data_IF_868062504696
#
_entry.id   IF_868062504696
#
_cell.length_a   1.000
_cell.length_b   1.000
_cell.length_c   1.000
_cell.angle_alpha   90.00
_cell.angle_beta   90.00
_cell.angle_gamma   90.00
#
_symmetry.space_group_name_H-M   'P 1'
#
loop_
_entity.id
_entity.type
_entity.pdbx_description
1 polymer ?
#
# COMPACT_ATOMS: atom_id res chain seq x y z
N UNK A 1 9.84 16.00 0.05
CA UNK A 1 8.93 16.54 1.39
C UNK A 1 7.78 17.04 1.78
N UNK A 2 7.24 15.96 1.20
CA UNK A 2 5.34 16.21 1.50
C UNK A 2 4.81 17.24 2.74
N UNK A 3 4.92 18.50 3.22
CA UNK A 3 4.02 18.82 4.13
C UNK A 3 3.36 17.36 4.60
N UNK A 4 2.92 18.13 5.76
CA UNK A 4 1.49 17.24 6.52
C UNK A 4 0.39 17.88 6.08
N UNK A 5 -0.45 17.93 5.01
CA UNK A 5 -1.65 18.13 4.48
C UNK A 5 -1.49 18.86 2.86
N UNK A 6 -0.30 18.59 2.45
CA UNK A 6 0.18 18.75 0.94
C UNK A 6 -0.90 18.76 -0.23
N UNK A 7 -1.36 20.04 -0.72
CA UNK A 7 -2.30 20.32 -1.72
C UNK A 7 -1.39 19.83 -2.52
N UNK A 8 -1.68 18.34 -3.55
CA UNK A 8 -1.32 18.23 -4.98
C UNK A 8 -1.87 19.47 -6.08
N UNK A 9 -0.83 19.94 -7.13
CA UNK A 9 -0.90 20.75 -7.64
C UNK A 9 -1.09 19.83 -9.13
N UNK A 10 -2.25 20.11 -9.96
CA UNK A 10 -1.88 19.26 -11.23
C UNK A 10 -1.31 20.59 -11.88
N UNK A 11 -0.85 20.06 -12.96
CA UNK A 11 -0.40 21.00 -13.79
C UNK A 11 -1.35 21.61 -14.43
N UNK A 12 -1.13 23.26 -14.56
CA UNK A 12 -1.60 23.88 -14.85
C UNK A 12 -2.21 23.94 -16.08
N UNK A 13 -3.92 23.86 -15.94
CA UNK A 13 -4.92 23.88 -17.47
C UNK A 13 -6.00 25.14 -17.52
N UNK A 14 -5.90 26.07 -18.38
CA UNK A 14 -7.06 26.62 -18.98
C UNK A 14 -8.52 26.17 -18.75
N UNK A 15 -9.17 26.88 -18.27
CA UNK A 15 -11.19 26.56 -18.24
C UNK A 15 -11.73 26.71 -19.56
N UNK A 16 -10.80 27.35 -20.17
CA UNK A 16 -11.22 27.25 -21.70
C UNK A 16 -10.64 25.78 -22.33
N UNK A 17 -9.51 24.96 -21.86
CA UNK A 17 -9.33 23.98 -22.15
C UNK A 17 -9.65 23.04 -22.19
N UNK A 18 -10.38 22.84 -20.45
CA UNK A 18 -11.06 21.87 -19.67
C UNK A 18 -12.68 22.12 -21.16
N UNK A 19 -13.19 22.96 -20.97
CA UNK A 19 -14.34 23.21 -21.60
C UNK A 19 -14.32 22.54 -22.77
N UNK A 20 -13.52 22.71 -24.00
CA UNK A 20 -13.11 21.94 -25.18
C UNK A 20 -13.00 20.72 -25.04
N UNK A 21 -12.14 19.92 -24.24
CA UNK A 21 -12.33 18.65 -23.99
C UNK A 21 -13.46 17.83 -23.50
N UNK A 22 -14.06 18.64 -22.41
CA UNK A 22 -15.30 17.91 -21.93
C UNK A 22 -16.69 18.11 -23.00
N UNK A 23 -16.48 19.00 -23.82
CA UNK A 23 -17.48 19.91 -24.51
C UNK A 23 -19.21 20.56 -23.74
N UNK A 24 -18.49 20.86 -23.03
CA UNK A 24 -19.76 21.38 -21.74
C UNK A 24 -19.82 23.18 -22.06
N UNK A 25 -20.86 23.63 -21.92
CA UNK A 25 -21.17 24.72 -21.95
C UNK A 25 -20.78 26.01 -20.62
N UNK A 26 -20.96 26.86 -20.65
CA UNK A 26 -20.22 27.62 -19.35
C UNK A 26 -21.80 28.45 -18.83
N UNK A 27 -22.10 28.27 -17.78
CA UNK A 27 -23.43 29.01 -17.33
C UNK A 27 -23.19 30.14 -16.00
N UNK A 28 -22.27 29.85 -15.97
CA UNK A 28 -22.19 31.01 -14.98
C UNK A 28 -20.63 31.22 -15.26
N UNK A 29 -19.94 32.97 -14.46
CA UNK A 29 -18.13 32.71 -14.10
C UNK A 29 -17.61 33.26 -15.94
N UNK A 30 -16.06 32.92 -15.81
CA UNK A 30 -15.71 33.57 -16.25
C UNK A 30 -14.45 31.96 -17.14
N UNK A 31 -14.07 31.76 -18.05
CA UNK A 31 -13.36 30.96 -18.73
C UNK A 31 -11.80 31.44 -18.43
N UNK A 32 -11.41 32.65 -18.44
CA UNK A 32 -10.33 33.27 -18.40
C UNK A 32 -9.09 33.07 -17.33
N UNK A 33 -9.22 32.06 -16.74
CA UNK A 33 -8.50 31.21 -15.50
C UNK A 33 -8.04 29.81 -15.77
N UNK A 34 -6.89 29.12 -15.08
CA UNK A 34 -6.49 27.98 -15.32
C UNK A 34 -7.03 27.38 -13.63
N UNK A 35 -6.98 25.90 -13.80
CA UNK A 35 -7.28 25.10 -12.47
C UNK A 35 -5.72 24.47 -12.36
N UNK A 36 -5.76 24.09 -11.04
CA UNK A 36 -4.92 23.86 -10.27
C UNK A 36 -4.70 22.63 -9.45
N UNK A 37 -5.79 22.32 -8.82
CA UNK A 37 -6.11 20.73 -8.28
C UNK A 37 -7.83 20.41 -9.10
N UNK A 38 -7.84 18.84 -8.89
CA UNK A 38 -8.86 18.45 -9.57
C UNK A 38 -9.53 17.34 -8.45
N UNK A 39 -11.12 17.64 -7.69
CA UNK A 39 -11.58 16.77 -6.99
C UNK A 39 -12.89 16.53 -6.84
N UNK A 40 -13.20 15.32 -6.46
CA UNK A 40 -14.69 14.72 -6.01
C UNK A 40 -15.16 15.88 -5.29
N UNK A 41 -16.86 16.73 -5.66
CA UNK A 41 -17.16 17.19 -4.71
C UNK A 41 -17.17 16.90 -3.34
N UNK A 42 -17.02 15.86 -2.61
CA UNK A 42 -17.51 15.06 -1.48
C UNK A 42 -16.44 15.27 -0.58
N UNK A 43 -15.28 15.53 -1.67
CA UNK A 43 -13.81 16.30 -0.35
C UNK A 43 -13.83 17.19 -0.29
N UNK A 44 -14.95 17.74 0.48
CA UNK A 44 -14.97 19.46 0.98
C UNK A 44 -13.37 20.32 1.91
N UNK A 45 -12.48 18.83 2.37
CA UNK A 45 -11.79 18.96 2.88
C UNK A 45 -10.00 19.60 1.96
N UNK A 46 -10.17 19.53 0.70
CA UNK A 46 -9.69 19.39 -0.45
C UNK A 46 -9.78 20.70 -1.22
N UNK A 47 -11.06 21.60 -0.95
CA UNK A 47 -11.40 22.42 -1.80
C UNK A 47 -10.39 23.41 -1.55
N UNK A 48 -9.41 24.01 -2.42
CA UNK A 48 -8.69 25.13 -2.61
C UNK A 48 -9.00 26.19 -3.61
N UNK A 49 -8.28 27.22 -3.26
CA UNK A 49 -8.70 27.97 -4.60
C UNK A 49 -8.08 27.59 -5.92
N UNK A 50 -8.57 27.70 -7.18
CA UNK A 50 -8.25 26.99 -8.57
C UNK A 50 -8.22 25.68 -8.59
N UNK A 51 -9.63 25.20 -7.96
CA UNK A 51 -9.97 23.72 -7.61
C UNK A 51 -10.98 23.42 -8.69
N UNK A 52 -11.01 22.60 -10.01
CA UNK A 52 -11.60 21.59 -10.40
C UNK A 52 -13.00 20.71 -9.56
N UNK A 53 -14.12 20.65 -9.53
CA UNK A 53 -15.14 20.07 -8.96
C UNK A 53 -15.80 19.18 -10.08
N UNK A 54 -16.01 17.80 -9.85
CA UNK A 54 -16.91 17.09 -10.44
C UNK A 54 -18.27 16.68 -9.66
N UNK A 55 -19.15 17.44 -9.28
CA UNK A 55 -20.77 17.41 -8.60
C UNK A 55 -21.50 16.37 -9.53
N UNK A 56 -21.78 15.44 -8.83
CA UNK A 56 -23.36 14.95 -9.18
C UNK A 56 -24.43 15.14 -8.59
N UNK A 57 -25.28 14.88 -9.50
CA UNK A 57 -27.13 15.14 -9.24
C UNK A 57 -27.41 14.85 -7.79
N UNK A 58 -26.96 13.91 -7.52
CA UNK A 58 -27.10 13.89 -5.47
C UNK A 58 -26.18 14.92 -4.70
N UNK A 59 -25.45 15.57 -4.75
CA UNK A 59 -24.51 16.67 -4.13
C UNK A 59 -25.60 17.92 -4.27
N UNK A 60 -25.52 17.84 -2.74
CA UNK A 60 -26.33 19.45 -2.27
C UNK A 60 -24.93 20.17 -2.47
N UNK A 61 -24.91 21.71 -3.11
CA UNK A 61 -23.78 21.91 -3.28
C UNK A 61 -23.78 23.29 -2.41
N UNK A 62 -22.98 23.50 -1.71
CA UNK A 62 -22.98 24.75 -0.67
C UNK A 62 -21.82 25.60 -1.84
N UNK A 63 -22.46 27.03 -2.09
CA UNK A 63 -22.13 28.01 -2.92
C UNK A 63 -21.01 28.63 -2.00
N UNK A 64 -21.74 28.98 -0.93
CA UNK A 64 -20.83 29.68 0.31
C UNK A 64 -19.15 29.26 0.23
N UNK A 65 -19.13 27.99 0.71
CA UNK A 65 -18.27 27.67 0.81
C UNK A 65 -17.19 27.31 -0.35
N UNK A 66 -17.40 27.14 -1.61
CA UNK A 66 -16.95 27.23 -2.62
C UNK A 66 -16.11 28.46 -2.79
N UNK A 67 -17.10 29.49 -2.71
CA UNK A 67 -16.99 31.02 -3.27
C UNK A 67 -15.71 31.54 -1.69
N UNK A 68 -15.99 31.03 -1.14
CA UNK A 68 -14.78 30.97 -0.10
C UNK A 68 -13.12 31.15 -0.23
N UNK A 69 -13.30 30.14 -1.00
CA UNK A 69 -12.25 29.21 -1.49
C UNK A 69 -11.54 30.03 -2.35
N UNK A 70 -11.85 30.31 -2.75
CA UNK A 70 -11.32 31.22 -4.31
C UNK A 70 -12.10 30.68 -5.58
N UNK A 71 -11.22 30.96 -6.68
CA UNK A 71 -12.00 30.97 -8.04
C UNK A 71 -11.89 29.06 -8.43
N UNK A 72 -12.90 28.67 -8.76
CA UNK A 72 -12.98 27.34 -8.76
C UNK A 72 -14.36 26.79 -9.74
N UNK A 73 -13.73 25.91 -10.36
CA UNK A 73 -14.68 25.33 -11.87
C UNK A 73 -15.51 24.11 -11.44
N UNK A 74 -16.86 24.42 -11.14
CA UNK A 74 -17.37 23.51 -10.66
C UNK A 74 -18.13 22.69 -12.29
N UNK A 75 -18.16 21.35 -12.33
CA UNK A 75 -18.36 20.48 -13.41
C UNK A 75 -19.76 19.75 -13.21
N UNK A 76 -20.80 19.78 -13.97
CA UNK A 76 -21.77 19.12 -13.27
C UNK A 76 -22.97 19.25 -14.63
N UNK A 77 -24.40 18.60 -13.87
CA UNK A 77 -25.41 17.64 -15.38
C UNK A 77 -26.61 17.98 -14.38
N UNK A 78 -26.45 18.92 -13.63
CA UNK A 78 -27.28 19.23 -12.52
C UNK A 78 -28.37 20.17 -13.58
N UNK A 79 -29.60 20.67 -13.30
CA UNK A 79 -30.39 21.16 -13.95
C UNK A 79 -29.93 22.89 -13.71
N UNK A 80 -29.79 23.66 -14.89
CA UNK A 80 -29.39 24.94 -15.32
C UNK A 80 -30.00 25.67 -14.14
N UNK A 81 -31.03 25.49 -13.75
CA UNK A 81 -31.48 26.24 -13.16
C UNK A 81 -31.21 26.38 -11.22
N UNK A 82 -30.56 25.23 -10.72
CA UNK A 82 -29.87 24.85 -9.63
C UNK A 82 -28.63 25.69 -9.78
N UNK A 83 -28.00 25.57 -10.71
CA UNK A 83 -26.69 26.39 -11.00
C UNK A 83 -26.34 27.72 -11.35
N UNK A 84 -27.45 28.04 -10.94
CA UNK A 84 -27.35 29.88 -11.31
C UNK A 84 -27.55 30.39 -10.58
N UNK A 85 -27.52 29.85 -9.34
CA UNK A 85 -27.05 30.50 -7.45
C UNK A 85 -26.02 30.36 -7.41
N UNK A 86 -24.88 29.85 -8.12
CA UNK A 86 -23.14 30.25 -8.27
C UNK A 86 -22.98 31.49 -7.96
N UNK A 87 -21.87 31.77 -6.83
CA UNK A 87 -21.34 33.00 -6.65
C UNK A 87 -20.30 33.71 -7.05
N UNK A 88 -19.78 35.13 -7.46
CA UNK A 88 -18.78 35.31 -8.07
C UNK A 88 -17.50 35.17 -8.78
N UNK A 89 -16.39 33.89 -7.36
CA UNK A 89 -15.70 33.40 -7.66
C UNK A 89 -15.86 31.72 -8.12
N UNK A 90 -17.13 31.69 -8.82
CA UNK A 90 -17.04 30.29 -9.06
C UNK A 90 -17.72 30.19 -10.98
N UNK A 91 -16.85 29.74 -11.41
CA UNK A 91 -17.33 29.42 -12.82
C UNK A 91 -17.76 27.78 -12.68
N UNK A 92 -19.19 28.11 -13.72
CA UNK A 92 -19.82 26.50 -14.14
C UNK A 92 -19.97 26.13 -15.56
N UNK A 93 -19.22 25.77 -15.17
CA UNK A 93 -19.34 24.01 -16.97
C UNK A 93 -20.54 23.21 -16.63
N UNK A 94 -21.45 23.28 -17.49
CA UNK A 94 -22.45 22.43 -17.59
C UNK A 94 -22.16 21.16 -18.78
N UNK A 95 -22.81 19.78 -18.46
CA UNK A 95 -22.08 19.20 -19.24
C UNK A 95 -23.36 18.23 -19.39
N UNK A 96 -23.59 17.09 -19.82
CA UNK A 96 -24.72 16.42 -20.73
C UNK A 96 -24.62 14.80 -19.54
N UNK A 97 -23.31 14.96 -18.79
CA UNK A 97 -23.31 13.53 -18.24
C UNK A 97 -21.84 13.96 -17.61
N UNK A 98 -21.76 14.30 -16.10
CA UNK A 98 -20.56 14.70 -14.57
C UNK A 98 -19.76 13.18 -14.77
N UNK A 99 -20.64 11.99 -14.93
CA UNK A 99 -19.78 10.68 -14.65
C UNK A 99 -18.88 10.76 -15.89
N UNK A 100 -19.39 10.85 -17.09
CA UNK A 100 -18.54 10.63 -18.28
C UNK A 100 -17.54 12.14 -18.49
N UNK A 101 -17.98 13.11 -17.83
CA UNK A 101 -17.13 14.33 -17.97
C UNK A 101 -15.54 14.02 -16.94
N UNK A 102 -15.68 13.16 -16.01
CA UNK A 102 -14.89 13.12 -15.15
C UNK A 102 -14.08 12.02 -15.87
N UNK A 103 -14.88 10.67 -16.41
CA UNK A 103 -13.74 9.76 -17.17
C UNK A 103 -13.05 10.52 -18.64
N UNK A 104 -13.54 11.48 -19.35
CA UNK A 104 -13.00 12.17 -20.48
C UNK A 104 -11.94 13.00 -19.79
N UNK A 105 -12.29 13.58 -18.46
CA UNK A 105 -11.07 14.40 -17.83
C UNK A 105 -9.74 13.53 -17.57
N UNK A 106 -10.23 12.28 -16.76
CA UNK A 106 -9.12 11.18 -16.31
C UNK A 106 -8.31 11.17 -17.97
N UNK A 107 -8.67 10.59 -18.81
CA UNK A 107 -8.29 10.05 -20.19
C UNK A 107 -7.29 11.31 -20.56
N UNK A 108 -7.76 12.53 -20.82
CA UNK A 108 -7.26 13.74 -21.33
C UNK A 108 -5.83 14.31 -20.52
N UNK A 109 -6.12 13.88 -18.82
CA UNK A 109 -5.41 14.49 -18.46
C UNK A 109 -4.07 13.53 -17.78
N UNK A 110 -4.23 12.27 -18.28
CA UNK A 110 -3.57 11.09 -17.98
C UNK A 110 -2.92 10.80 -19.61
N UNK A 111 -3.67 11.39 -20.49
CA UNK A 111 -2.83 11.39 -21.69
C UNK A 111 -1.44 12.65 -21.87
N UNK A 112 -1.75 13.19 -21.11
CA UNK A 112 -0.61 14.54 -21.53
C UNK A 112 1.06 13.90 -21.25
N UNK A 113 0.91 12.57 -20.52
CA UNK A 113 2.34 12.75 -19.74
C UNK A 113 2.66 10.93 -20.52
N UNK A 114 3.94 10.97 -21.03
CA UNK A 114 4.44 9.58 -21.57
C UNK A 114 5.71 9.06 -20.89
N UNK A 115 5.27 8.57 -19.42
CA UNK A 115 5.81 8.29 -18.51
C UNK A 115 5.60 7.02 -18.13
N UNK A 116 6.69 6.06 -17.54
CA UNK A 116 6.69 4.91 -16.99
C UNK A 116 5.30 4.87 -15.94
N UNK A 117 4.41 4.49 -15.84
CA UNK A 117 3.61 4.37 -14.44
C UNK A 117 3.07 3.11 -13.71
N UNK A 118 3.66 2.70 -12.86
CA UNK A 118 4.00 1.77 -12.17
C UNK A 118 2.70 1.43 -10.76
N UNK A 119 1.80 0.44 -11.44
CA UNK A 119 0.72 0.08 -9.98
C UNK A 119 0.91 -1.44 -9.56
N UNK A 120 0.92 -1.30 -8.16
CA UNK A 120 1.25 -2.54 -7.18
C UNK A 120 0.00 -2.92 -6.68
N UNK A 121 -0.23 -4.26 -6.53
CA UNK A 121 -1.17 -4.73 -5.53
C UNK A 121 -0.34 -6.05 -4.58
N UNK A 122 -1.38 -7.08 -4.05
CA UNK A 122 -0.69 -7.80 -3.12
C UNK A 122 -1.08 -7.59 -1.80
N UNK A 123 -0.94 -8.64 -0.69
CA UNK A 123 -1.38 -8.93 0.45
C UNK A 123 -0.53 -8.16 1.29
N UNK A 124 0.62 -8.47 1.41
CA UNK A 124 1.74 -8.05 2.12
C UNK A 124 2.54 -7.46 1.33
N UNK A 125 3.45 -6.32 1.57
CA UNK A 125 4.67 -5.97 1.45
C UNK A 125 4.66 -4.59 0.32
N UNK A 126 3.51 -4.23 -0.22
CA UNK A 126 2.90 -3.31 -1.14
C UNK A 126 3.59 -2.27 -0.82
N UNK A 127 3.44 -1.67 0.21
CA UNK A 127 3.75 -0.66 0.66
C UNK A 127 5.66 -0.34 0.83
N UNK A 128 5.66 -1.65 1.03
CA UNK A 128 7.84 -1.57 1.34
C UNK A 128 8.09 -1.34 0.10
N UNK A 129 7.94 -2.46 -1.20
CA UNK A 129 8.12 -2.72 -2.55
C UNK A 129 8.18 -0.81 -2.96
N UNK A 130 6.64 -0.22 -2.93
CA UNK A 130 6.12 1.10 -3.44
C UNK A 130 7.60 1.80 -2.86
N UNK A 131 7.95 1.76 -1.78
CA UNK A 131 8.60 2.87 -1.11
C UNK A 131 10.47 2.33 -1.65
N UNK A 132 10.77 1.32 -1.53
CA UNK A 132 11.72 1.02 -2.36
C UNK A 132 11.90 1.17 -3.47
N UNK A 133 11.48 0.97 -4.63
CA UNK A 133 11.06 1.74 -6.10
C UNK A 133 10.86 3.01 -6.07
N UNK A 134 10.35 3.51 -5.48
CA UNK A 134 10.44 5.55 -4.80
C UNK A 134 12.10 5.68 -4.89
N UNK A 135 12.24 5.13 -3.66
CA UNK A 135 13.86 5.50 -2.85
C UNK A 135 14.72 5.24 -3.84
N UNK A 136 14.74 4.45 -5.04
CA UNK A 136 15.96 3.89 -6.01
C UNK A 136 15.77 4.87 -6.76
N UNK A 137 14.40 5.03 -7.79
CA UNK A 137 13.92 6.33 -9.11
C UNK A 137 13.92 7.46 -8.57
N UNK A 138 13.48 7.57 -7.29
CA UNK A 138 13.71 9.03 -7.21
C UNK A 138 15.51 9.94 -6.71
N UNK A 139 16.39 8.87 -6.59
CA UNK A 139 17.81 9.20 -7.42
C UNK A 139 17.91 9.79 -8.60
N UNK A 140 17.61 9.14 -9.52
CA UNK A 140 17.62 9.49 -11.42
C UNK A 140 16.27 10.48 -11.45
N UNK A 141 15.14 10.34 -11.18
CA UNK A 141 13.94 11.19 -11.76
C UNK A 141 13.16 11.84 -10.71
N UNK A 142 12.27 12.88 -11.42
CA UNK A 142 11.62 13.18 -9.99
C UNK A 142 10.15 12.30 -10.34
N UNK A 143 9.79 11.78 -9.31
CA UNK A 143 9.04 10.19 -9.04
C UNK A 143 7.37 11.08 -8.55
N UNK A 144 6.42 10.89 -8.58
CA UNK A 144 5.27 11.18 -8.30
C UNK A 144 4.76 9.63 -7.72
N UNK A 145 4.20 9.49 -6.14
CA UNK A 145 4.35 8.45 -5.49
C UNK A 145 3.16 8.67 -4.50
N UNK A 146 1.84 7.54 -4.52
CA UNK A 146 0.81 7.33 -3.23
C UNK A 146 1.95 7.50 -2.24
N UNK A 147 1.44 7.93 -0.97
CA UNK A 147 1.93 8.15 0.04
C UNK A 147 1.41 7.26 1.18
N UNK A 148 2.69 6.53 1.65
CA UNK A 148 2.28 5.60 3.16
C UNK A 148 1.71 4.98 2.16
N UNK A 149 1.19 4.23 3.08
CA UNK A 149 -0.36 3.09 2.68
C UNK A 149 -1.68 3.88 2.44
N UNK A 150 -1.84 5.32 1.95
CA UNK A 150 -3.05 5.55 1.70
C UNK A 150 -3.16 5.44 0.37
N UNK A 151 -3.85 3.88 -0.31
CA UNK A 151 -4.18 3.61 -1.35
C UNK A 151 -5.77 3.20 -1.65
N UNK A 152 -6.66 4.26 -1.10
CA UNK A 152 -7.93 3.88 -1.21
C UNK A 152 -8.29 4.35 -2.61
N UNK A 153 -9.28 4.02 -3.10
CA UNK A 153 -9.62 4.48 -4.38
C UNK A 153 -9.86 6.19 -4.39
N UNK A 154 -10.48 6.99 -3.21
CA UNK A 154 -10.91 7.64 -3.35
C UNK A 154 -9.51 9.41 -3.19
N UNK A 155 -8.33 8.21 -3.14
CA UNK A 155 -6.89 8.95 -3.44
C UNK A 155 -6.36 8.97 -5.03
N UNK A 156 -6.82 8.50 -5.70
CA UNK A 156 -6.63 8.40 -7.11
C UNK A 156 -6.46 8.93 -8.26
N UNK A 157 -7.61 10.01 -8.02
CA UNK A 157 -7.82 11.77 -8.49
C UNK A 157 -6.48 12.26 -8.29
N UNK A 158 -6.29 12.36 -7.09
CA UNK A 158 -5.39 13.42 -6.26
C UNK A 158 -4.02 13.09 -6.68
N UNK A 159 -3.75 11.63 -6.40
CA UNK A 159 -2.20 11.20 -7.40
C UNK A 159 -2.46 11.10 -8.82
N UNK A 160 -3.01 11.02 -9.21
CA UNK A 160 -3.19 11.05 -10.58
C UNK A 160 -2.52 12.68 -11.04
N UNK A 161 -3.63 13.69 -10.25
CA UNK A 161 -3.20 15.04 -10.46
C UNK A 161 -1.85 15.56 -10.25
N UNK A 162 -0.96 14.96 -9.15
CA UNK A 162 -0.19 15.14 -8.82
C UNK A 162 1.03 14.80 -9.84
N UNK A 163 0.85 14.47 -10.64
CA UNK A 163 1.52 14.26 -12.16
C UNK A 163 1.50 15.19 -12.87
N UNK A 164 2.86 16.28 -13.47
CA UNK A 164 3.16 17.14 -13.90
C UNK A 164 4.03 17.20 -14.84
N UNK A 165 4.30 17.83 -15.66
CA UNK A 165 5.09 18.14 -16.63
C UNK A 165 7.26 17.61 -16.58
N UNK A 166 7.39 17.88 -14.74
CA UNK A 166 8.27 17.04 -14.57
C UNK A 166 8.40 16.22 -13.97
N UNK A 167 7.67 15.47 -14.13
CA UNK A 167 7.18 14.24 -13.69
C UNK A 167 7.76 13.57 -14.68
N UNK A 168 9.00 12.55 -14.09
CA UNK A 168 9.41 11.22 -15.12
C UNK A 168 8.76 9.87 -14.90
N UNK A 169 8.54 9.08 -13.36
CA UNK A 169 8.00 8.55 -13.28
C UNK A 169 6.42 8.08 -12.26
N UNK A 170 5.58 7.59 -12.02
CA UNK A 170 4.67 6.97 -11.24
C UNK A 170 4.69 6.27 -10.64
N UNK A 171 4.72 6.13 -9.31
CA UNK A 171 4.39 4.77 -8.72
C UNK A 171 3.11 4.79 -7.31
N UNK A 172 2.08 4.06 -8.07
CA UNK A 172 0.66 4.04 -6.89
C UNK A 172 0.52 2.88 -6.77
N UNK A 173 0.43 2.38 -5.61
CA UNK A 173 0.13 1.83 -4.49
C UNK A 173 -1.28 1.49 -4.38
N UNK A 174 -1.99 0.32 -4.79
CA UNK A 174 -3.57 0.30 -5.34
C UNK A 174 -4.02 -0.61 -4.19
N UNK A 175 -4.98 0.02 -3.73
CA UNK A 175 -5.71 -0.73 -2.45
C UNK A 175 -7.08 -1.53 -2.94
N UNK A 176 -7.49 -2.93 -1.78
CA UNK A 176 -8.87 -3.17 -2.41
C UNK A 176 -9.65 -3.14 -0.79
N UNK A 177 -10.59 -2.74 -0.52
CA UNK A 177 -12.05 -3.24 -0.03
C UNK A 177 -12.80 -4.04 -0.82
N UNK A 178 -13.57 -3.74 -1.83
CA UNK A 178 -14.25 -4.74 -2.77
C UNK A 178 -13.53 -4.96 -3.89
N UNK A 179 -14.14 -5.69 -4.13
CA UNK A 179 -14.32 -6.25 -6.32
C UNK A 179 -14.24 -5.23 -7.03
N UNK A 180 -13.27 -4.78 -7.63
CA UNK A 180 -13.78 -3.78 -8.62
C UNK A 180 -12.80 -2.26 -8.13
N UNK A 181 -12.63 -2.24 -6.93
CA UNK A 181 -11.48 -1.15 -6.74
C UNK A 181 -10.22 -1.51 -7.16
N UNK A 182 -9.35 -2.36 -7.51
CA UNK A 182 -8.22 -2.35 -8.38
C UNK A 182 -8.62 -1.60 -9.80
N UNK A 183 -9.74 -2.57 -10.84
CA UNK A 183 -10.02 -2.35 -12.13
C UNK A 183 -10.32 -0.68 -12.19
N UNK A 184 -11.13 0.16 -11.29
CA UNK A 184 -11.23 1.65 -11.10
C UNK A 184 -9.83 1.78 -10.65
N UNK A 185 -9.05 1.88 -10.38
CA UNK A 185 -7.53 2.54 -10.07
C UNK A 185 -7.06 2.48 -10.94
N UNK A 186 -6.39 1.32 -12.06
CA UNK A 186 -5.85 1.15 -12.94
C UNK A 186 -6.59 2.13 -14.53
N UNK A 187 -8.11 2.16 -13.84
CA UNK A 187 -8.87 2.73 -15.49
C UNK A 187 -8.18 4.45 -15.41
N UNK A 188 -7.92 5.04 -14.11
CA UNK A 188 -7.52 6.06 -13.22
C UNK A 188 -5.91 6.45 -13.68
N UNK A 189 -4.39 5.58 -13.18
CA UNK A 189 -3.78 5.23 -13.22
C UNK A 189 -3.15 5.20 -15.14
N UNK A 190 -3.71 4.03 -15.46
CA UNK A 190 -3.43 3.36 -16.70
C UNK A 190 -1.81 2.97 -16.91
N UNK A 191 -1.46 2.23 -15.81
CA UNK A 191 -0.54 1.58 -15.99
C UNK A 191 0.45 0.98 -16.62
N UNK A 192 1.29 1.13 -17.28
CA UNK A 192 2.31 0.32 -18.10
C UNK A 192 2.79 -0.86 -17.27
N UNK A 193 3.06 -0.53 -16.18
CA UNK A 193 3.80 -1.54 -15.35
C UNK A 193 3.02 -1.53 -14.19
N UNK A 194 2.58 -3.24 -13.92
CA UNK A 194 2.06 -3.43 -12.90
C UNK A 194 2.29 -4.61 -11.68
N UNK A 195 2.60 -4.86 -10.99
CA UNK A 195 3.18 -5.72 -9.81
C UNK A 195 1.90 -6.09 -8.80
N UNK A 196 1.96 -7.87 -8.84
CA UNK A 196 1.83 -8.43 -7.96
C UNK A 196 2.13 -9.12 -6.70
N UNK A 197 2.76 -8.67 -5.40
CA UNK A 197 3.86 -8.94 -4.35
C UNK A 197 3.96 -10.61 -4.30
N UNK A 198 2.36 -10.43 -3.74
CA UNK A 198 2.01 -11.95 -3.16
C UNK A 198 0.21 -11.63 -3.18
N UNK A 199 -0.56 -13.25 -2.84
CA UNK A 199 -1.95 -13.38 -2.31
C UNK A 199 -1.58 -14.00 -1.50
N UNK A 200 -2.27 -13.60 -0.13
CA UNK A 200 -2.04 -14.76 0.74
C UNK A 200 -4.06 -14.22 1.46
N UNK A 201 -4.12 -14.42 2.42
CA UNK A 201 -5.65 -14.28 3.15
C UNK A 201 -5.57 -12.82 3.51
N UNK A 202 -6.19 -12.26 3.49
CA UNK A 202 -7.04 -10.90 3.83
C UNK A 202 -7.90 -10.17 3.04
N UNK A 203 -9.05 -9.16 3.78
CA UNK A 203 -10.29 -8.36 2.96
C UNK A 203 -11.52 -9.58 2.41
N UNK A 204 -11.76 -10.55 2.75
CA UNK A 204 -12.53 -11.69 3.09
C UNK A 204 -13.76 -11.01 3.27
N UNK A 205 -14.10 -10.15 3.87
CA UNK A 205 -15.47 -9.46 4.46
C UNK A 205 -15.64 -8.62 3.13
N UNK A 206 -14.50 -8.14 2.15
CA UNK A 206 -15.50 -7.44 1.00
C UNK A 206 -15.36 -8.65 -0.24
N UNK A 207 -14.39 -9.30 -0.16
CA UNK A 207 -13.82 -10.35 -1.83
C UNK A 207 -15.05 -11.55 -1.37
N UNK A 208 -15.85 -11.51 -0.18
CA UNK A 208 -16.60 -12.99 0.28
C UNK A 208 -15.59 -14.16 0.31
N UNK A 209 -14.48 -14.62 0.00
CA UNK A 209 -13.74 -15.63 0.25
C UNK A 209 -12.13 -15.32 -0.46
N UNK A 210 -11.23 -16.39 -0.12
CA UNK A 210 -9.89 -16.84 -0.93
C UNK A 210 -9.72 -16.12 -2.43
N UNK A 211 -10.85 -16.99 -2.76
CA UNK A 211 -10.98 -17.05 -4.27
C UNK A 211 -11.56 -15.69 -5.24
N UNK A 212 -12.49 -14.84 -4.60
CA UNK A 212 -12.99 -13.81 -4.62
C UNK A 212 -11.91 -12.62 -4.31
N UNK A 213 -10.67 -13.12 -3.31
CA UNK A 213 -9.90 -12.04 -3.63
C UNK A 213 -8.71 -12.61 -4.44
N UNK A 214 -8.65 -13.22 -4.65
CA UNK A 214 -7.70 -13.32 -6.10
C UNK A 214 -7.98 -13.38 -7.09
N UNK A 215 -9.51 -13.06 -7.50
CA UNK A 215 -10.53 -12.19 -8.83
C UNK A 215 -9.81 -10.92 -8.52
N UNK A 216 -10.21 -10.47 -7.35
CA UNK A 216 -9.70 -8.91 -7.27
C UNK A 216 -8.43 -8.30 -7.23
N UNK A 217 -7.45 -9.21 -6.27
CA UNK A 217 -6.51 -8.84 -6.71
C UNK A 217 -5.82 -9.36 -8.42
N UNK A 218 -6.62 -9.91 -9.11
CA UNK A 218 -6.19 -10.21 -10.78
C UNK A 218 -6.81 -8.91 -11.94
N UNK A 219 -7.62 -8.21 -11.15
CA UNK A 219 -8.14 -6.88 -11.83
C UNK A 219 -6.93 -6.51 -12.56
N UNK A 220 -5.74 -6.17 -11.74
CA UNK A 220 -4.69 -5.49 -12.21
C UNK A 220 -3.70 -5.88 -13.76
N UNK A 221 -4.19 -7.31 -13.95
CA UNK A 221 -3.76 -7.95 -14.99
C UNK A 221 -4.64 -6.81 -16.64
N UNK A 222 -5.98 -6.91 -16.18
CA UNK A 222 -6.65 -6.38 -17.20
C UNK A 222 -6.30 -4.52 -17.49
N UNK A 223 -6.23 -4.49 -16.27
CA UNK A 223 -5.97 -3.09 -15.88
C UNK A 223 -4.75 -2.83 -16.11
N UNK A 224 -3.66 -3.05 -16.70
CA UNK A 224 -2.38 -2.48 -17.46
C UNK A 224 -2.62 -2.28 -18.96
N UNK A 225 -1.93 -1.75 -19.44
CA UNK A 225 -1.54 -0.83 -20.82
C UNK A 225 -1.95 -1.93 -22.09
N UNK A 226 -2.01 -2.20 -22.77
CA UNK A 226 -1.74 -3.80 -23.66
C UNK A 226 -0.57 -4.09 -24.42
N UNK A 227 0.30 -2.95 -24.16
CA UNK A 227 1.71 -3.35 -24.39
C UNK A 227 2.46 -2.98 -23.40
N UNK A 228 1.56 -2.63 -22.02
CA UNK A 228 2.72 -3.43 -20.77
C UNK A 228 3.25 -4.46 -20.30
N UNK A 229 3.98 -4.29 -18.68
CA UNK A 229 4.27 -5.02 -18.55
C UNK A 229 3.76 -5.77 -16.86
N UNK A 230 3.37 -7.10 -16.96
CA UNK A 230 3.38 -7.33 -15.56
C UNK A 230 4.10 -8.07 -15.18
N UNK A 231 4.43 -7.90 -13.74
CA UNK A 231 5.52 -8.57 -12.67
C UNK A 231 4.84 -8.94 -11.78
N UNK A 232 5.32 -10.54 -11.43
CA UNK A 232 4.60 -11.59 -10.65
C UNK A 232 5.56 -12.16 -9.74
N UNK A 233 4.99 -13.02 -8.75
CA UNK A 233 5.95 -13.87 -7.75
C UNK A 233 5.29 -15.10 -8.43
N UNK A 234 6.78 -15.85 -8.76
CA UNK A 234 6.54 -17.14 -9.26
C UNK A 234 6.26 -18.09 -8.18
N UNK A 235 6.39 -17.87 -7.20
CA UNK A 235 6.84 -18.92 -5.89
C UNK A 235 5.50 -18.97 -5.16
N UNK A 236 4.37 -17.84 -5.79
CA UNK A 236 3.19 -17.56 -4.90
C UNK A 236 2.22 -18.83 -5.44
N UNK A 237 1.53 -19.73 -5.04
CA UNK A 237 0.81 -20.54 -5.48
C UNK A 237 -0.75 -20.35 -5.31
N UNK A 238 -1.12 -19.22 -5.39
CA UNK A 238 -2.82 -18.37 -5.56
C UNK A 238 -2.45 -17.31 -6.31
N UNK A 239 -1.25 -16.97 -6.91
CA UNK A 239 -1.17 -16.14 -8.09
C UNK A 239 -0.95 -16.78 -9.46
N UNK A 240 -0.19 -18.33 -9.04
CA UNK A 240 -0.74 -19.25 -9.83
C UNK A 240 -1.51 -19.74 -10.46
N UNK A 241 -2.66 -19.59 -9.73
CA UNK A 241 -4.45 -19.30 -10.14
C UNK A 241 -4.73 -18.77 -11.11
N UNK A 242 -4.50 -17.05 -11.26
CA UNK A 242 -4.57 -16.38 -12.06
C UNK A 242 -4.88 -16.61 -13.48
N UNK A 243 -5.79 -16.71 -14.19
CA UNK A 243 -5.37 -16.73 -15.39
C UNK A 243 -5.01 -15.62 -16.26
N UNK A 244 -3.94 -15.73 -16.92
CA UNK A 244 -3.18 -14.83 -17.77
C UNK A 244 -3.28 -15.08 -18.98
N UNK A 245 -4.32 -15.58 -19.93
CA UNK A 245 -4.41 -16.10 -21.10
C UNK A 245 -4.37 -14.93 -22.21
N UNK A 246 -5.42 -14.27 -21.21
CA UNK A 246 -5.72 -12.44 -22.30
C UNK A 246 -4.67 -11.48 -22.12
N UNK A 247 -3.85 -11.67 -21.19
CA UNK A 247 -2.80 -10.80 -21.12
C UNK A 247 -1.84 -11.38 -22.23
N UNK A 248 -1.25 -9.92 -23.27
CA UNK A 248 -0.75 -9.94 -24.33
C UNK A 248 0.51 -9.06 -23.77
N UNK A 249 0.77 -8.69 -23.39
CA UNK A 249 1.80 -7.82 -22.67
C UNK A 249 3.18 -8.37 -22.21
N UNK A 250 3.79 -8.16 -21.83
CA UNK A 250 5.49 -8.60 -21.36
C UNK A 250 5.10 -9.02 -19.54
N UNK A 251 5.86 -10.26 -19.84
CA UNK A 251 5.35 -10.79 -18.58
C UNK A 251 6.84 -10.93 -17.53
N UNK A 252 6.90 -10.34 -16.55
CA UNK A 252 8.27 -11.11 -15.67
C UNK A 252 7.94 -11.77 -14.43
N UNK A 253 8.40 -12.83 -14.16
CA UNK A 253 8.85 -13.95 -12.77
C UNK A 253 9.69 -12.94 -11.81
N UNK A 254 9.27 -12.83 -10.68
CA UNK A 254 10.53 -12.80 -9.64
C UNK A 254 10.01 -13.84 -8.62
N UNK A 255 11.08 -14.55 -8.15
CA UNK A 255 11.06 -15.38 -6.93
C UNK A 255 12.25 -15.99 -6.36
N UNK A 256 12.68 -17.40 -5.84
CA UNK A 256 13.50 -18.34 -5.38
C UNK A 256 13.58 -19.68 -6.35
N UNK A 257 12.65 -20.15 -7.13
CA UNK A 257 12.60 -20.59 -7.56
C UNK A 257 12.92 -20.62 -9.63
N UNK A 258 13.22 -22.11 -9.89
CA UNK A 258 13.92 -21.91 -11.37
C UNK A 258 13.54 -21.08 -12.51
N UNK A 259 12.24 -21.02 -12.32
CA UNK A 259 10.90 -20.43 -13.04
C UNK A 259 10.86 -18.69 -13.50
N UNK A 260 11.92 -18.00 -11.96
CA UNK A 260 11.85 -16.76 -11.93
C UNK A 260 12.46 -16.45 -12.96
N UNK A 261 12.63 -15.14 -13.88
CA UNK A 261 13.52 -14.19 -13.84
C UNK A 261 14.51 -13.30 -14.09
N UNK A 262 13.97 -12.97 -12.37
CA UNK A 262 14.66 -12.35 -11.59
C UNK A 262 14.57 -13.24 -10.44
N UNK A 263 15.59 -13.96 -10.03
CA UNK A 263 15.63 -15.38 -9.25
C UNK A 263 16.76 -14.89 -7.87
N UNK A 264 16.51 -15.21 -7.21
CA UNK A 264 16.93 -14.87 -5.83
C UNK A 264 17.87 -16.38 -5.35
N UNK A 265 19.12 -16.40 -4.52
CA UNK A 265 19.44 -17.61 -4.35
C UNK A 265 21.00 -17.31 -3.35
N UNK A 266 21.11 -18.15 -2.51
CA UNK A 266 22.10 -17.95 -1.05
C UNK A 266 21.63 -16.34 -0.17
N UNK A 267 20.68 -16.94 0.22
CA UNK A 267 19.83 -15.23 1.20
C UNK A 267 20.50 -16.06 2.71
N UNK A 268 20.78 -14.81 2.98
CA UNK A 268 21.66 -14.71 4.34
C UNK A 268 21.00 -13.66 5.41
N UNK A 269 20.75 -13.53 6.78
CA UNK A 269 20.84 -12.68 7.45
C UNK A 269 22.36 -12.15 7.42
N UNK A 270 22.08 -10.94 7.55
CA UNK A 270 23.48 -9.55 8.03
C UNK A 270 22.94 -9.15 8.78
N UNK A 271 23.69 -8.19 9.52
CA UNK A 271 23.70 -6.98 10.77
C UNK A 271 22.60 -6.76 10.43
N UNK A 272 21.97 -5.98 9.62
CA UNK A 272 21.21 -5.18 9.11
C UNK A 272 19.84 -5.51 8.17
N UNK A 273 20.02 -6.55 7.43
CA UNK A 273 19.08 -6.82 6.70
C UNK A 273 19.60 -7.70 5.97
N UNK A 274 19.17 -8.48 4.74
CA UNK A 274 19.51 -9.88 4.09
C UNK A 274 20.24 -9.09 2.83
N UNK A 275 21.42 -10.39 2.93
CA UNK A 275 22.10 -10.76 1.45
C UNK A 275 21.44 -11.66 0.66
N UNK A 276 21.78 -11.35 -0.38
CA UNK A 276 21.39 -12.65 -1.39
C UNK A 276 22.27 -12.34 -2.41
N UNK A 277 22.29 -13.37 -3.48
CA UNK A 277 22.62 -13.74 -4.95
C UNK A 277 21.38 -13.09 -6.19
N UNK A 278 21.51 -12.22 -6.82
CA UNK A 278 20.46 -12.13 -7.39
C UNK A 278 21.03 -12.48 -8.97
N UNK A 279 20.16 -13.70 -9.46
CA UNK A 279 20.34 -14.29 -10.94
C UNK A 279 19.31 -13.18 -12.11
N UNK A 280 19.69 -12.47 -13.12
CA UNK A 280 19.12 -11.82 -14.05
C UNK A 280 19.90 -12.51 -15.40
N UNK A 281 19.26 -13.29 -16.17
CA UNK A 281 19.68 -13.44 -17.70
C UNK A 281 21.07 -14.14 -17.55
N UNK A 282 21.75 -14.78 -17.06
CA UNK A 282 23.07 -15.82 -16.50
C UNK A 282 23.81 -14.56 -15.95
N UNK A 283 23.60 -13.82 -15.58
CA UNK A 283 24.34 -12.83 -14.68
C UNK A 283 23.92 -12.50 -13.31
N UNK A 284 25.13 -12.77 -12.67
CA UNK A 284 25.22 -13.06 -11.39
C UNK A 284 24.95 -11.51 -10.62
N UNK A 285 24.43 -11.03 -9.79
CA UNK A 285 24.92 -9.61 -8.37
C UNK A 285 24.97 -9.96 -7.04
N UNK A 286 25.32 -9.46 -6.17
CA UNK A 286 25.54 -9.53 -5.27
C UNK A 286 24.50 -8.09 -4.42
N UNK A 287 23.50 -8.69 -4.00
CA UNK A 287 22.47 -7.63 -3.34
C UNK A 287 22.27 -7.64 -1.76
N UNK A 288 22.16 -6.40 -1.04
CA UNK A 288 22.15 -6.19 0.25
C UNK A 288 20.69 -5.19 0.30
N UNK A 289 20.02 -5.96 1.10
CA UNK A 289 18.60 -5.28 1.50
C UNK A 289 18.73 -4.81 2.73
N UNK A 290 17.90 -3.34 3.29
CA UNK A 290 17.91 -3.33 4.72
C UNK A 290 16.30 -3.98 5.15
N UNK A 291 16.47 -4.26 6.46
CA UNK A 291 15.14 -5.45 6.52
C UNK A 291 15.42 -6.52 6.68
N UNK A 292 14.84 -7.37 7.93
CA UNK A 292 14.94 -8.83 8.05
C UNK A 292 13.83 -9.57 7.40
N UNK A 293 14.23 -10.96 7.14
CA UNK A 293 13.05 -11.77 6.74
C UNK A 293 13.20 -12.23 4.69
N UNK A 294 12.58 -13.44 4.55
CA UNK A 294 12.36 -13.86 3.18
C UNK A 294 12.03 -12.67 2.38
N UNK A 295 10.65 -12.52 2.98
CA UNK A 295 9.68 -11.05 2.00
C UNK A 295 10.61 -10.11 1.53
N UNK A 296 11.44 -9.66 2.93
CA UNK A 296 12.31 -8.12 1.95
C UNK A 296 13.03 -8.67 1.11
N UNK A 297 13.73 -9.75 0.38
CA UNK A 297 14.01 -10.43 -0.32
C UNK A 297 13.07 -10.34 -1.82
N UNK A 298 11.68 -10.49 -1.31
CA UNK A 298 10.82 -10.89 -2.49
C UNK A 298 10.69 -9.28 -2.84
N UNK A 299 10.33 -8.14 -1.49
CA UNK A 299 10.28 -7.21 -2.18
C UNK A 299 10.90 -6.44 -2.89
N UNK A 300 12.57 -6.74 -2.45
CA UNK A 300 13.65 -6.27 -3.39
C UNK A 300 13.87 -6.86 -5.23
N UNK A 301 13.33 -7.91 -5.30
CA UNK A 301 13.39 -8.35 -6.60
C UNK A 301 12.44 -7.74 -7.33
N UNK A 302 11.14 -7.58 -6.79
CA UNK A 302 9.59 -6.93 -7.54
C UNK A 302 10.43 -6.10 -8.04
N UNK A 303 11.34 -4.71 -7.02
CA UNK A 303 11.71 -3.46 -6.65
C UNK A 303 12.40 -3.13 -7.98
N UNK A 304 13.19 -4.04 -8.00
CA UNK A 304 14.69 -4.51 -9.00
C UNK A 304 14.19 -4.45 -10.28
N UNK A 305 13.36 -5.51 -10.66
CA UNK A 305 12.39 -5.94 -11.74
C UNK A 305 11.59 -4.81 -12.70
N UNK A 306 11.49 -4.16 -11.71
CA UNK A 306 10.23 -2.66 -12.01
C UNK A 306 11.00 -1.61 -12.23
N UNK A 307 12.22 -1.60 -11.83
CA UNK A 307 13.05 -0.15 -11.93
C UNK A 307 14.09 -0.48 -13.18
N UNK A 308 14.40 -1.75 -13.50
CA UNK A 308 14.77 -1.98 -14.97
C UNK A 308 13.79 -1.84 -16.05
N UNK A 309 12.46 -2.14 -16.10
CA UNK A 309 11.70 -2.00 -16.54
C UNK A 309 10.98 -0.32 -17.34
N UNK A 310 11.48 -0.04 -16.35
CA UNK A 310 11.25 1.91 -15.86
C UNK A 310 12.72 2.40 -16.64
N UNK A 311 13.55 1.38 -16.97
CA UNK A 311 14.74 1.97 -17.64
C UNK A 311 16.01 2.10 -17.10
N UNK A 312 16.00 2.20 -15.50
CA UNK A 312 17.39 1.82 -15.13
C UNK A 312 18.18 0.40 -14.82
N UNK A 313 19.48 0.56 -14.83
CA UNK A 313 20.09 -0.65 -15.15
C UNK A 313 20.22 -1.33 -13.75
N UNK A 314 20.36 -2.74 -13.90
CA UNK A 314 19.92 -3.71 -12.65
C UNK A 314 20.95 -3.10 -11.20
N UNK A 315 22.30 -2.43 -11.87
CA UNK A 315 24.10 -2.07 -10.58
C UNK A 315 22.75 -0.31 -9.98
N UNK A 316 21.80 0.19 -10.79
CA UNK A 316 22.35 1.24 -10.25
C UNK A 316 20.40 0.94 -9.43
N UNK A 317 19.74 -0.33 -9.71
CA UNK A 317 18.40 0.01 -8.72
C UNK A 317 19.11 -0.77 -7.54
N UNK A 318 20.34 -2.15 -7.65
CA UNK A 318 21.16 -2.60 -6.33
C UNK A 318 21.65 -1.00 -5.66
N UNK A 319 22.58 -0.73 -5.98
CA UNK A 319 23.13 0.80 -5.78
C UNK A 319 22.23 1.38 -4.96
N UNK A 320 20.64 1.95 -5.42
CA UNK A 320 19.68 2.99 -4.70
C UNK A 320 19.07 1.77 -3.42
N UNK A 321 18.83 0.59 -3.97
CA UNK A 321 18.22 -0.24 -2.81
C UNK A 321 19.05 -0.33 -1.51
N UNK A 322 20.17 -0.29 -1.45
CA UNK A 322 21.40 -0.53 -0.27
C UNK A 322 21.59 0.53 0.30
N UNK A 323 20.76 1.67 0.21
CA UNK A 323 20.79 2.55 1.05
C UNK A 323 18.81 3.38 1.68
N UNK A 324 17.91 2.30 1.30
CA UNK A 324 16.99 1.92 1.35
C UNK A 324 16.47 1.92 3.26
N UNK A 325 15.88 2.83 3.79
CA UNK A 325 15.63 2.82 5.48
C UNK A 325 14.48 1.91 5.35
N UNK A 326 14.66 1.38 6.33
CA UNK A 326 13.36 0.07 6.74
C UNK A 326 12.26 1.43 7.28
N UNK A 327 11.26 0.69 6.80
CA UNK A 327 10.02 1.29 7.61
C UNK A 327 9.67 0.88 8.77
N UNK A 328 9.48 2.37 9.33
CA UNK A 328 8.82 2.11 11.07
C UNK A 328 7.77 1.36 10.98
N UNK A 329 7.48 0.62 12.15
CA UNK A 329 6.80 -0.64 12.31
C UNK A 329 6.73 -1.73 11.44
N UNK A 330 7.34 -1.87 10.45
CA UNK A 330 7.40 -3.19 9.65
C UNK A 330 8.21 -3.73 10.02
N UNK A 331 8.16 -4.75 10.82
CA UNK A 331 9.41 -6.13 11.81
C UNK A 331 11.06 -4.58 12.16
N UNK A 332 10.49 -4.03 12.07
CA UNK A 332 11.41 -2.58 12.92
C UNK A 332 12.04 -3.01 14.12
N UNK A 333 13.23 -3.37 14.22
CA UNK A 333 14.42 -4.27 15.29
C UNK A 333 14.92 -2.43 15.84
N UNK A 334 14.58 -2.47 17.29
CA UNK A 334 15.21 -1.75 18.27
C UNK A 334 15.38 -2.32 19.55
N UNK A 335 16.66 -1.44 20.50
CA UNK A 335 16.61 -2.19 21.65
C UNK A 335 15.74 -1.25 22.84
N UNK A 336 14.68 -2.35 23.99
CA UNK A 336 14.07 -1.99 24.20
C UNK A 336 14.65 -2.15 25.68
N UNK A 337 13.20 -1.90 26.78
CA UNK A 337 13.53 -1.84 28.24
C UNK A 337 14.63 -3.01 28.33
N UNK A 338 15.34 -2.88 29.68
CA UNK A 338 16.14 -4.09 29.86
C UNK A 338 17.82 -4.24 29.03
N UNK A 339 17.52 -3.76 28.11
CA UNK A 339 18.38 -3.71 26.64
C UNK A 339 18.08 -5.13 26.00
N UNK A 340 16.32 -5.47 26.37
CA UNK A 340 15.54 -6.58 25.26
C UNK A 340 15.79 -6.15 24.06
N UNK A 341 15.39 -6.98 22.92
CA UNK A 341 15.01 -6.45 21.37
C UNK A 341 14.21 -6.82 21.62
N UNK A 342 13.36 -5.06 20.75
CA UNK A 342 12.25 -5.40 20.47
C UNK A 342 12.01 -5.31 19.02
N UNK A 343 10.76 -6.05 18.53
CA UNK A 343 10.72 -6.16 16.89
C UNK A 343 9.04 -5.27 16.61
N UNK A 344 8.96 -4.08 16.32
CA UNK A 344 7.63 -3.57 16.20
C UNK A 344 7.21 -3.76 14.78
N UNK A 345 6.28 -4.73 14.74
CA UNK A 345 5.36 -4.59 13.29
C UNK A 345 3.97 -4.32 13.53
N UNK A 346 3.86 -3.50 13.88
CA UNK A 346 2.13 -2.84 14.14
C UNK A 346 1.71 -2.06 13.20
N UNK A 347 1.89 -2.52 12.03
CA UNK A 347 1.77 -1.98 10.89
C UNK A 347 0.57 -2.64 10.01
N UNK A 348 1.01 -3.84 9.58
CA UNK A 348 0.00 -4.56 8.87
C UNK A 348 0.06 -6.12 9.75
N UNK A 349 -1.68 -6.35 9.93
CA UNK A 349 -2.26 -7.71 10.91
C UNK A 349 -3.11 -8.24 9.88
N UNK A 350 -2.75 -9.92 9.05
CA UNK A 350 -3.07 -10.85 8.66
C UNK A 350 -2.31 -11.87 8.84
N UNK A 351 -2.97 -13.23 8.21
CA UNK A 351 -2.62 -14.39 8.74
C UNK A 351 -1.30 -14.71 7.77
N UNK A 352 -0.87 -14.10 6.90
CA UNK A 352 0.46 -13.97 5.82
C UNK A 352 0.96 -13.25 6.42
N UNK A 353 1.27 -12.10 6.79
CA UNK A 353 2.16 -11.22 7.19
C UNK A 353 2.55 -11.82 8.96
N UNK A 354 1.86 -11.83 9.77
CA UNK A 354 2.10 -12.72 10.84
C UNK A 354 2.80 -14.15 10.98
N UNK A 355 2.62 -14.99 9.66
CA UNK A 355 3.50 -16.26 9.22
C UNK A 355 5.06 -15.75 8.95
N UNK A 356 4.99 -14.55 8.04
CA UNK A 356 6.28 -14.34 7.80
C UNK A 356 6.97 -13.51 9.07
N UNK A 357 6.95 -12.81 10.04
CA UNK A 357 6.97 -12.23 11.23
C UNK A 357 7.69 -13.92 11.93
N UNK A 358 6.58 -14.51 12.11
CA UNK A 358 7.14 -16.20 12.83
C UNK A 358 8.14 -16.34 12.44
N UNK A 359 8.62 -16.57 10.83
CA UNK A 359 9.92 -17.29 9.99
C UNK A 359 10.77 -16.56 10.46
N UNK A 360 10.56 -14.97 10.66
CA UNK A 360 12.08 -14.38 11.28
C UNK A 360 12.33 -14.13 12.65
N UNK A 361 11.28 -14.36 13.62
CA UNK A 361 11.42 -15.04 14.93
C UNK A 361 11.96 -16.54 14.91
N UNK A 362 11.47 -17.46 14.12
CA UNK A 362 12.63 -18.57 14.39
C UNK A 362 13.95 -17.90 14.06
N UNK A 363 14.39 -17.43 13.23
CA UNK A 363 15.89 -17.52 12.97
C UNK A 363 16.60 -16.48 13.92
N UNK A 364 16.00 -14.95 14.44
CA UNK A 364 16.86 -14.03 15.32
C UNK A 364 16.35 -14.46 16.93
N UNK A 365 15.22 -15.37 17.41
CA UNK A 365 15.15 -15.78 18.73
C UNK A 365 15.97 -16.93 19.16
N UNK A 366 16.73 -17.56 18.05
CA UNK A 366 17.24 -18.73 18.38
C UNK A 366 18.31 -18.28 19.93
N UNK A 367 18.33 -18.91 20.55
CA UNK A 367 19.42 -18.73 22.11
C UNK A 367 18.68 -17.79 23.09
N UNK A 368 17.58 -16.93 22.70
CA UNK A 368 17.03 -16.43 23.49
C UNK A 368 16.14 -16.36 23.89
N UNK A 369 15.28 -15.84 24.79
CA UNK A 369 14.14 -15.74 25.33
C UNK A 369 12.63 -15.09 24.63
N UNK A 370 11.85 -15.96 23.75
CA UNK A 370 11.03 -15.18 22.90
C UNK A 370 9.79 -15.12 23.26
N UNK A 371 9.40 -13.77 23.46
CA UNK A 371 7.66 -12.99 23.85
C UNK A 371 7.37 -12.59 22.45
N UNK A 372 5.98 -13.28 22.73
CA UNK A 372 5.16 -12.84 21.00
C UNK A 372 4.02 -12.47 21.58
N UNK A 373 3.55 -11.13 21.04
CA UNK A 373 2.27 -10.27 21.29
C UNK A 373 1.87 -10.22 20.18
N UNK A 374 0.09 -10.88 20.14
CA UNK A 374 -0.31 -11.00 19.13
C UNK A 374 -1.57 -10.36 19.67
N UNK A 375 -1.72 -8.98 18.29
CA UNK A 375 -3.53 -8.51 18.41
C UNK A 375 -4.25 -9.26 17.28
N UNK A 376 -5.87 -8.50 18.09
CA UNK A 376 -7.15 -8.77 16.83
C UNK A 376 -6.46 -9.36 15.20
N UNK A 377 -6.48 -10.02 14.51
CA UNK A 377 -6.73 -9.86 12.96
C UNK A 377 -8.16 -9.63 12.53
N UNK A 378 -8.23 -8.74 12.02
CA UNK A 378 -9.11 -8.07 11.30
C UNK A 378 -9.53 -8.12 9.91
N UNK A 379 -11.06 -8.36 9.44
CA UNK A 379 -11.19 -8.05 7.84
C UNK A 379 -11.01 -9.46 6.92
N UNK A 380 -11.19 -10.48 8.27
CA UNK A 380 -11.30 -11.73 7.30
C UNK A 380 -13.25 -12.34 7.45
N UNK A 381 -13.90 -11.78 7.96
CA UNK A 381 -15.29 -11.65 7.60
C UNK A 381 -15.71 -13.12 8.57
N UNK A 382 -16.39 -14.28 8.02
CA UNK A 382 -16.94 -15.34 8.54
C UNK A 382 -15.47 -16.43 8.66
N UNK A 383 -14.39 -15.98 8.27
CA UNK A 383 -13.12 -17.02 8.50
C UNK A 383 -12.49 -16.04 9.68
N UNK A 384 -12.86 -15.13 10.53
CA UNK A 384 -12.02 -15.00 12.10
C UNK A 384 -11.83 -15.69 12.86
N UNK A 385 -12.48 -16.67 13.05
CA UNK A 385 -12.13 -17.82 14.01
C UNK A 385 -11.21 -18.42 13.47
N UNK A 386 -11.57 -19.16 12.23
CA UNK A 386 -10.47 -19.83 11.55
C UNK A 386 -9.31 -19.58 11.33
N UNK A 387 -9.41 -19.07 11.18
CA UNK A 387 -7.76 -18.49 10.56
C UNK A 387 -6.89 -17.67 12.42
N UNK A 388 -7.79 -17.14 12.98
CA UNK A 388 -6.84 -17.03 14.31
C UNK A 388 -6.36 -18.52 14.87
N UNK A 389 -7.22 -19.36 14.67
CA UNK A 389 -7.20 -20.63 15.06
C UNK A 389 -5.88 -21.20 14.50
N UNK A 390 -5.84 -21.29 13.19
CA UNK A 390 -4.75 -21.82 12.29
C UNK A 390 -3.04 -20.82 12.70
N UNK A 391 -3.03 -19.67 13.46
CA UNK A 391 -1.73 -18.73 14.03
C UNK A 391 -1.82 -19.60 15.04
N UNK A 392 -2.86 -19.68 15.75
CA UNK A 392 -2.73 -20.72 17.13
C UNK A 392 -1.60 -22.00 16.74
N UNK A 393 -2.17 -22.73 15.82
CA UNK A 393 -1.50 -23.97 15.72
C UNK A 393 0.06 -23.75 15.48
N UNK A 394 0.65 -22.81 14.61
CA UNK A 394 1.77 -22.55 13.84
C UNK A 394 2.55 -21.69 15.37
N UNK A 395 1.80 -21.11 16.17
CA UNK A 395 2.65 -20.86 17.41
C UNK A 395 2.97 -21.86 18.14
N UNK A 396 1.91 -22.72 17.89
CA UNK A 396 2.22 -24.47 19.16
C UNK A 396 3.85 -25.33 18.34
N UNK A 397 3.89 -25.11 17.11
CA UNK A 397 4.87 -25.52 16.72
C UNK A 397 6.33 -24.69 16.64
N UNK A 398 6.01 -23.73 17.50
CA UNK A 398 7.77 -23.03 17.59
C UNK A 398 8.05 -23.13 19.13
N UNK A 399 9.10 -22.40 19.10
CA UNK A 399 9.97 -22.40 20.56
C UNK A 399 9.57 -20.82 20.79
N UNK A 400 8.38 -20.39 21.73
CA UNK A 400 8.09 -19.02 22.22
C UNK A 400 8.11 -19.73 23.56
N UNK A 401 9.26 -18.81 24.39
CA UNK A 401 8.87 -19.00 26.01
C UNK A 401 7.24 -18.15 26.45
N UNK A 402 7.19 -17.24 26.18
CA UNK A 402 5.69 -16.72 26.57
C UNK A 402 4.53 -15.97 25.24
N UNK A 403 3.56 -16.42 25.15
CA UNK A 403 2.66 -15.96 24.42
C UNK A 403 1.46 -14.81 24.84
N UNK A 404 1.43 -13.82 24.03
CA UNK A 404 0.43 -13.14 25.08
C UNK A 404 -0.46 -12.23 23.26
N UNK A 405 -1.93 -12.86 24.23
CA UNK A 405 -2.63 -11.89 22.98
C UNK A 405 -3.45 -11.23 23.50
N UNK A 406 -3.97 -10.32 22.52
CA UNK A 406 -4.69 -8.84 23.06
C UNK A 406 -6.03 -9.10 21.77
N UNK A 407 -7.14 -8.83 22.83
CA UNK A 407 -8.31 -8.64 21.78
C UNK A 407 -9.09 -10.04 22.12
N UNK A 408 -10.48 -10.05 21.63
CA UNK A 408 -11.57 -10.87 21.49
C UNK A 408 -11.34 -12.04 20.24
N UNK A 409 -10.93 -11.33 19.60
CA UNK A 409 -10.68 -12.81 18.48
C UNK A 409 -9.07 -13.23 18.26
N UNK A 410 -8.38 -12.45 18.82
CA UNK A 410 -6.97 -13.05 19.15
C UNK A 410 -6.97 -14.32 20.27
N UNK A 411 -8.01 -13.76 21.59
CA UNK A 411 -8.29 -15.19 22.15
C UNK A 411 -8.15 -16.48 21.51
N UNK A 412 -8.71 -16.63 20.45
CA UNK A 412 -8.59 -17.73 19.78
C UNK A 412 -7.13 -18.81 19.80
N UNK A 413 -6.78 -17.78 19.19
CA UNK A 413 -5.13 -17.79 19.08
C UNK A 413 -4.00 -18.84 20.27
N UNK A 414 -4.89 -18.03 21.68
CA UNK A 414 -4.23 -18.76 22.80
C UNK A 414 -4.81 -20.09 22.66
N UNK A 415 -6.46 -20.14 22.68
CA UNK A 415 -6.65 -21.82 23.13
C UNK A 415 -6.13 -22.36 22.10
N UNK A 416 -6.12 -22.41 20.87
CA UNK A 416 -5.67 -23.12 20.46
C UNK A 416 -4.03 -23.92 20.19
N UNK A 417 -3.35 -22.68 20.45
CA UNK A 417 -1.72 -22.97 20.94
C UNK A 417 -1.80 -23.71 22.09
N UNK A 418 -2.73 -23.70 23.43
CA UNK A 418 -2.90 -24.61 24.82
C UNK A 418 -3.32 -25.66 24.26
N UNK A 419 -4.11 -26.10 23.25
CA UNK A 419 -5.09 -27.33 22.55
C UNK A 419 -3.78 -28.29 22.21
N UNK A 420 -3.06 -27.43 20.95
CA UNK A 420 -1.54 -27.93 20.20
C UNK A 420 -0.28 -28.32 21.35
N UNK A 421 -0.71 -28.22 22.48
CA UNK A 421 0.61 -28.18 22.96
C UNK A 421 1.61 -27.49 22.93
N UNK A 422 1.53 -25.90 22.98
CA UNK A 422 2.47 -25.03 23.21
C UNK A 422 3.11 -25.27 24.30
N UNK A 423 4.31 -24.82 24.85
CA UNK A 423 5.18 -25.14 25.56
C UNK A 423 5.43 -23.62 26.79
N UNK A 424 4.80 -22.54 25.52
CA UNK A 424 5.23 -21.02 25.85
C UNK A 424 3.94 -21.01 27.66
N UNK A 425 4.20 -20.16 27.87
CA UNK A 425 3.56 -19.44 29.32
C UNK A 425 2.51 -18.46 28.53
N UNK A 426 1.49 -18.58 28.48
CA UNK A 426 0.35 -18.19 27.95
C UNK A 426 -0.58 -16.93 28.57
N UNK A 427 -0.94 -15.99 27.92
CA UNK A 427 -1.52 -14.59 29.03
C UNK A 427 -2.22 -14.12 27.57
N UNK A 428 -3.58 -14.00 28.11
CA UNK A 428 -4.68 -13.67 27.03
C UNK A 428 -5.05 -11.73 28.02
N UNK A 429 -5.29 -11.16 27.05
CA UNK A 429 -6.13 -9.93 27.48
C UNK A 429 -6.35 -8.95 27.01
N UNK A 430 -8.06 -8.08 27.04
CA UNK A 430 -9.14 -7.58 26.64
C UNK A 430 -8.37 -6.44 25.97
N UNK A 431 -7.65 -5.75 26.29
CA UNK A 431 -6.78 -4.45 25.64
C UNK A 431 -4.88 -4.82 26.41
N UNK A 432 -4.72 -3.60 26.32
CA UNK A 432 -2.97 -3.67 26.47
C UNK A 432 -3.11 -3.39 27.93
N UNK A 433 -4.26 -2.87 28.68
CA UNK A 433 -3.63 -2.75 30.06
C UNK A 433 -2.98 -4.14 30.89
N UNK A 434 -2.27 -3.50 31.98
CA UNK A 434 -1.07 -5.04 32.51
C UNK A 434 -0.50 -5.69 31.71
N UNK A 435 -0.24 -5.09 30.35
CA UNK A 435 0.72 -6.00 29.24
C UNK A 435 2.04 -5.88 29.62
N UNK A 436 2.45 -4.62 30.05
CA UNK A 436 3.76 -3.72 30.51
C UNK A 436 4.70 -3.96 32.10
N UNK A 437 3.89 -4.47 32.49
CA UNK A 437 3.48 -4.49 34.79
C UNK A 437 4.03 -6.53 34.08
N UNK A 438 3.28 -7.02 33.45
CA UNK A 438 3.41 -8.26 33.21
C UNK A 438 4.72 -8.67 32.39
N UNK A 439 5.16 -7.95 31.55
CA UNK A 439 6.25 -8.31 30.81
C UNK A 439 7.53 -7.21 31.36
N UNK A 440 7.57 -6.12 32.12
CA UNK A 440 8.77 -5.55 32.66
C UNK A 440 10.20 -6.62 33.29
N UNK A 441 9.57 -7.25 34.20
CA UNK A 441 10.20 -8.65 34.88
C UNK A 441 11.19 -9.47 34.06
N UNK A 442 10.54 -9.68 32.62
CA UNK A 442 10.65 -10.99 31.66
C UNK A 442 12.25 -9.78 30.79
N UNK A 443 12.31 -8.45 30.70
CA UNK A 443 12.97 -8.14 29.79
C UNK A 443 14.08 -8.00 30.23
N UNK A 444 15.22 -8.53 29.61
CA UNK A 444 16.60 -8.54 29.48
C UNK A 444 17.36 -8.65 28.25
N UNK A 445 18.73 -8.71 28.40
CA UNK A 445 19.36 -8.35 26.93
C UNK A 445 19.21 -9.68 26.14
N UNK A 446 18.74 -10.88 27.00
CA UNK A 446 18.58 -12.09 26.04
C UNK A 446 17.08 -12.52 25.68
N UNK A 447 16.47 -11.30 25.37
CA UNK A 447 14.72 -11.39 25.30
C UNK A 447 14.80 -10.82 24.45
N UNK A 448 13.71 -11.51 23.18
CA UNK A 448 13.04 -10.67 22.29
C UNK A 448 11.47 -10.78 22.30
N UNK A 449 11.40 -9.47 22.22
CA UNK A 449 9.92 -9.07 21.82
C UNK A 449 9.43 -8.83 20.58
N UNK A 450 8.36 -9.78 19.95
CA UNK A 450 8.31 -9.12 18.80
C UNK A 450 6.00 -8.86 19.18
N UNK A 451 6.25 -7.95 18.40
CA UNK A 451 4.79 -7.20 18.74
C UNK A 451 4.14 -7.06 17.72
N UNK A 452 2.91 -7.62 17.07
CA UNK A 452 1.97 -7.92 15.59
C UNK A 452 0.78 -7.15 16.02
N UNK A 453 0.25 -6.17 15.43
CA UNK A 453 -0.78 -5.26 15.75
C UNK A 453 -1.41 -4.59 14.12
N UNK A 454 -2.37 -4.69 14.25
CA UNK A 454 -3.00 -3.49 13.15
C UNK A 454 -2.52 -2.06 13.14
N UNK A 455 -2.19 -1.08 12.51
CA UNK A 455 -2.23 0.04 12.20
C UNK A 455 -3.20 0.83 12.98
N UNK A 456 -4.52 0.31 12.77
CA UNK A 456 -5.81 1.15 13.15
C UNK A 456 -5.48 1.15 15.00
N UNK A 457 -4.95 0.18 15.48
CA UNK A 457 -4.87 -0.04 17.13
C UNK A 457 -3.98 0.71 17.39
N UNK A 458 -4.43 2.21 17.67
CA UNK A 458 -3.47 3.32 18.48
C UNK A 458 -2.55 2.78 19.82
N UNK A 459 -3.70 2.05 20.75
CA UNK A 459 -3.41 1.16 22.04
C UNK A 459 -1.95 0.89 22.12
N UNK A 460 -2.13 -0.31 20.55
CA UNK A 460 -0.85 -1.41 20.27
C UNK A 460 0.50 -0.58 19.72
N UNK A 461 0.07 0.64 19.09
CA UNK A 461 1.01 1.38 18.65
C UNK A 461 1.84 2.01 19.85
N UNK A 462 1.03 2.64 20.41
CA UNK A 462 1.27 2.96 21.99
C UNK A 462 2.49 1.88 22.71
N UNK A 463 1.60 1.12 23.16
CA UNK A 463 2.17 -0.15 23.62
C UNK A 463 3.51 -0.34 23.37
N UNK A 464 3.75 -0.72 21.88
CA UNK A 464 5.28 -0.97 21.18
C UNK A 464 5.97 -0.06 21.84
N UNK A 465 5.62 1.61 21.73
CA UNK A 465 6.59 2.47 21.93
C UNK A 465 7.08 2.90 23.14
N UNK A 466 6.17 2.19 24.07
CA UNK A 466 6.77 2.45 25.76
C UNK A 466 7.72 1.15 26.20
N UNK A 467 7.73 0.10 25.32
CA UNK A 467 8.93 -1.21 25.22
C UNK A 467 9.87 -0.33 24.97
N UNK A 468 10.23 0.51 23.68
CA UNK A 468 11.27 0.82 22.99
C UNK A 468 12.34 1.69 24.08
N UNK A 469 13.44 1.99 24.20
CA UNK A 469 14.25 2.88 24.62
C UNK A 469 14.40 4.09 23.70
N UNK A 470 13.08 5.03 23.94
CA UNK A 470 13.51 6.43 23.21
C UNK A 470 14.75 7.07 23.89
N UNK A 471 16.01 6.94 23.48
CA UNK A 471 16.89 7.98 23.81
C UNK A 471 17.16 9.25 23.04
#
# INVERSE_FOLDING_TARGET
>A
MIKKGGVVHLQSISVQKIRSVLQGKIIHGSDQWSVKHAIYYNRHDLIHNHTLMFVSRSDKINWQEIDRKGPSLVISDKPATELKNALDNTTVLHVKSVAQAYWTFIEYYRGLFQIPVVALTGTCGKTTTKEMLKHIASKHWQVQASVSSKNEPRQSLPYLTGVDDKTQAAIFELGLGNTGNIKHQCMIYQPTIGIITNIGVHHLDGCLNLEGYIKAKAEIVEGIRADGTLIINADDANIAKISLQKFKGKMIRFGLQDSADYKASAIEFAHTGMKFVLEVADTKYNVFVPGYGEHQVYNALAAIAACSEMGLSIRQAIAGLRTFKQMARHLEFTTGIGDSTIIDDTWTNNPTSVEAALKVLDTVGKEKKVILVLGDIKRLGNFEEKYHREIGSKVAERQIDTLITIGKRAEAIADQAKKDGTKAEVHTFKDVTGVLELLKPKLDADTIVLIKGPMSSRSMIEFANNLKNLS
#
